data_IF_808164015830
#
_entry.id   IF_808164015830
#
_cell.length_a   1.000
_cell.length_b   1.000
_cell.length_c   1.000
_cell.angle_alpha   90.00
_cell.angle_beta   90.00
_cell.angle_gamma   90.00
#
_symmetry.space_group_name_H-M   'P 1'
#
loop_
_entity.id
_entity.type
_entity.pdbx_description
1 polymer ?
#
# COMPACT_ATOMS: atom_id res chain seq x y z
N UNK A 1 12.75 -9.87 -14.65
CA UNK A 1 11.97 -8.61 -15.31
C UNK A 1 11.07 -8.21 -14.35
N UNK A 2 11.69 -7.48 -13.14
CA UNK A 2 10.80 -7.25 -12.08
C UNK A 2 9.40 -6.63 -12.09
N UNK A 3 8.18 -6.92 -11.87
CA UNK A 3 6.91 -6.34 -12.22
C UNK A 3 6.91 -5.87 -11.05
N UNK A 4 6.10 -4.55 -11.37
CA UNK A 4 6.36 -3.44 -10.57
C UNK A 4 4.81 -3.26 -10.34
N UNK A 5 4.24 -3.22 -9.02
CA UNK A 5 2.55 -3.44 -8.95
C UNK A 5 2.09 -2.13 -7.80
N UNK A 6 1.57 -1.26 -8.08
CA UNK A 6 0.95 -0.39 -7.96
C UNK A 6 -0.35 -0.29 -7.23
N UNK A 7 -0.62 -0.03 -5.75
CA UNK A 7 -2.07 -0.22 -4.92
C UNK A 7 -2.35 1.59 -4.57
N UNK A 8 -3.17 1.70 -4.97
CA UNK A 8 -4.04 3.14 -5.11
C UNK A 8 -5.01 2.92 -4.10
N UNK A 9 -5.32 3.76 -3.41
CA UNK A 9 -6.34 4.08 -2.13
C UNK A 9 -6.34 5.38 -1.93
N UNK A 10 -7.52 6.02 -2.07
CA UNK A 10 -7.81 7.71 -1.16
C UNK A 10 -6.71 7.80 -0.60
N UNK A 11 -6.71 7.35 0.98
CA UNK A 11 -5.94 7.89 2.01
C UNK A 11 -4.94 7.32 2.43
N UNK A 12 -4.13 6.61 1.87
CA UNK A 12 -3.07 5.91 1.22
C UNK A 12 -2.62 5.29 3.42
N UNK A 13 -3.54 5.57 4.19
CA UNK A 13 -3.48 5.07 5.53
C UNK A 13 -3.37 3.53 6.30
N UNK A 14 -4.53 2.73 5.43
CA UNK A 14 -4.23 0.93 5.96
C UNK A 14 -4.52 0.50 4.92
N UNK A 15 -4.98 0.53 3.61
CA UNK A 15 -5.69 -0.90 2.92
C UNK A 15 -4.06 -0.73 1.48
N UNK A 16 -3.85 0.07 1.58
CA UNK A 16 -2.82 0.42 0.38
C UNK A 16 -1.29 -0.02 1.17
N UNK A 17 -1.10 0.17 2.11
CA UNK A 17 -0.67 -0.04 3.15
C UNK A 17 -0.01 -1.75 3.85
N UNK A 18 -1.31 -1.94 3.79
CA UNK A 18 -1.35 -3.69 4.43
C UNK A 18 -1.07 -4.60 2.64
N UNK A 19 -1.75 -4.06 1.50
CA UNK A 19 -1.40 -4.52 0.49
C UNK A 19 -0.13 -4.49 0.06
N UNK A 20 0.33 -3.54 -0.04
CA UNK A 20 1.63 -3.01 -0.15
C UNK A 20 2.92 -4.48 0.87
N UNK A 21 2.76 -4.14 2.46
CA UNK A 21 3.45 -5.16 2.70
C UNK A 21 3.24 -6.43 2.88
N UNK A 22 2.37 -6.74 3.05
CA UNK A 22 1.94 -7.92 2.27
C UNK A 22 2.10 -9.13 0.58
N UNK A 23 2.64 -8.08 0.34
CA UNK A 23 2.76 -8.39 -1.34
C UNK A 23 3.91 -8.14 -1.56
N UNK A 24 5.09 -7.62 -0.65
CA UNK A 24 6.57 -7.65 -1.07
C UNK A 24 6.97 -8.74 0.10
N UNK A 25 6.12 -9.05 1.22
CA UNK A 25 6.43 -9.87 2.24
C UNK A 25 6.83 -11.37 1.43
N UNK A 26 5.26 -11.67 0.84
CA UNK A 26 5.43 -12.41 -0.07
C UNK A 26 6.45 -13.23 -1.04
N UNK A 27 6.35 -11.78 -1.71
CA UNK A 27 7.25 -11.93 -3.05
C UNK A 27 8.58 -12.45 -2.69
N UNK A 28 9.39 -12.42 -1.18
CA UNK A 28 10.49 -12.39 -1.18
C UNK A 28 10.80 -13.83 -0.61
N UNK A 29 9.24 -14.28 0.55
CA UNK A 29 9.37 -15.46 0.55
C UNK A 29 9.40 -16.64 -0.54
N UNK A 30 8.70 -15.95 -1.67
CA UNK A 30 8.34 -17.05 -2.53
C UNK A 30 9.40 -16.93 -3.75
N UNK A 31 10.37 -16.33 -3.75
CA UNK A 31 11.25 -15.93 -4.45
C UNK A 31 10.88 -14.93 -5.77
N UNK A 32 10.02 -14.56 -5.65
CA UNK A 32 9.09 -13.96 -6.82
C UNK A 32 9.86 -12.65 -7.21
N UNK A 33 10.12 -12.26 -8.47
CA UNK A 33 10.87 -11.09 -9.09
C UNK A 33 9.85 -9.79 -8.92
N UNK A 34 8.78 -9.76 -7.88
CA UNK A 34 7.69 -8.83 -7.69
C UNK A 34 8.24 -7.30 -7.09
N UNK A 35 7.83 -6.72 -6.72
CA UNK A 35 7.85 -5.38 -5.94
C UNK A 35 6.41 -4.11 -6.24
N UNK A 36 5.76 -4.25 -4.91
CA UNK A 36 4.77 -3.55 -4.59
C UNK A 36 4.89 -2.24 -3.86
N UNK A 37 4.01 -1.01 -4.34
CA UNK A 37 4.00 0.29 -3.89
C UNK A 37 2.48 0.35 -3.54
N UNK A 38 2.50 1.19 -2.63
CA UNK A 38 1.13 2.07 -2.52
C UNK A 38 1.30 3.43 -2.82
N UNK A 39 0.09 3.74 -3.33
CA UNK A 39 -0.19 5.78 -3.16
C UNK A 39 -1.75 5.86 -2.62
N UNK A 40 -2.11 7.49 -2.82
CA UNK A 40 -3.23 7.66 -2.68
C UNK A 40 -3.45 9.43 -3.27
N UNK A 41 -4.79 9.78 -3.19
CA UNK A 41 -5.00 10.50 -4.44
C UNK A 41 -4.82 11.68 -3.30
N UNK A 42 -5.32 11.16 -1.86
CA UNK A 42 -5.49 12.36 -1.16
C UNK A 42 -5.27 11.75 0.04
N UNK A 43 -3.74 11.97 0.52
CA UNK A 43 -3.06 10.76 1.24
C UNK A 43 -3.47 12.00 2.83
N UNK A 44 -3.06 11.01 3.36
CA UNK A 44 -3.64 10.91 5.38
C UNK A 44 -2.61 12.01 6.19
N UNK A 45 -1.40 11.68 5.39
CA UNK A 45 -0.38 12.07 6.10
C UNK A 45 0.37 11.09 7.04
N UNK A 46 -0.89 10.39 7.70
CA UNK A 46 -0.91 9.30 8.53
C UNK A 46 -1.03 7.76 8.29
N UNK A 47 -0.28 7.00 8.81
CA UNK A 47 -0.97 5.69 8.92
C UNK A 47 -1.66 4.90 9.71
N UNK A 48 -2.71 4.12 9.78
CA UNK A 48 -3.26 3.95 10.44
C UNK A 48 -2.90 2.98 11.63
N UNK A 49 -2.93 3.09 12.92
CA UNK A 49 -1.44 2.29 13.60
C UNK A 49 -2.38 0.96 13.44
N UNK A 50 -3.74 0.70 13.46
CA UNK A 50 -4.32 -0.88 13.19
C UNK A 50 -3.49 -1.60 11.95
N UNK A 51 -3.48 -0.86 10.82
CA UNK A 51 -2.60 -1.66 9.75
C UNK A 51 -1.32 -1.61 10.25
N UNK A 52 -0.47 -1.01 10.70
CA UNK A 52 0.88 -1.95 10.95
C UNK A 52 0.65 -2.48 12.12
N UNK A 53 -0.11 -3.03 12.90
CA UNK A 53 -0.36 -3.95 14.33
C UNK A 53 -0.75 -5.17 13.49
N UNK A 54 -1.83 -5.06 12.57
CA UNK A 54 -1.59 -6.05 11.46
C UNK A 54 -0.36 -6.79 10.83
N UNK A 55 0.28 -5.86 9.78
CA UNK A 55 1.47 -6.40 9.36
C UNK A 55 2.68 -6.96 10.38
N UNK A 56 2.46 -6.45 11.65
CA UNK A 56 3.61 -6.47 12.60
C UNK A 56 3.04 -8.23 13.11
N UNK A 57 1.90 -8.24 13.23
CA UNK A 57 1.16 -9.58 13.65
C UNK A 57 1.37 -10.75 12.88
N UNK A 58 1.68 -10.15 11.38
CA UNK A 58 1.63 -11.47 10.27
C UNK A 58 3.45 -11.33 10.24
N UNK A 59 4.48 -10.72 11.01
CA UNK A 59 5.63 -11.03 10.70
C UNK A 59 6.19 -10.32 9.86
N UNK A 60 5.69 -9.45 8.73
CA UNK A 60 6.07 -8.31 8.53
C UNK A 60 6.90 -6.93 8.76
N UNK A 61 7.79 -6.78 8.44
CA UNK A 61 8.30 -5.60 8.89
C UNK A 61 7.64 -4.29 8.12
N UNK A 62 7.50 -4.11 9.52
CA UNK A 62 6.83 -2.20 9.08
C UNK A 62 7.53 -0.73 9.13
N UNK A 63 8.78 -1.15 9.38
CA UNK A 63 9.54 0.05 8.87
C UNK A 63 9.55 0.81 8.02
N UNK A 64 9.41 2.18 7.68
CA UNK A 64 9.45 2.62 6.28
C UNK A 64 8.18 2.51 5.95
N UNK A 65 6.90 2.42 6.17
CA UNK A 65 5.30 2.21 5.46
C UNK A 65 5.41 4.77 5.79
N UNK A 66 5.05 5.28 4.66
CA UNK A 66 4.62 5.90 4.91
C UNK A 66 3.34 6.52 3.54
N UNK A 67 2.31 7.66 4.19
CA UNK A 67 1.10 7.95 4.00
C UNK A 67 1.66 9.01 2.15
N UNK A 68 1.48 8.38 1.34
CA UNK A 68 2.32 8.93 0.41
C UNK A 68 1.19 9.26 -0.93
N UNK A 69 1.94 10.47 -1.62
CA UNK A 69 0.83 10.57 -2.62
C UNK A 69 1.16 9.86 -4.16
N UNK A 70 0.26 9.82 -4.62
CA UNK A 70 0.01 8.79 -6.33
C UNK A 70 1.42 9.81 -7.49
N UNK A 71 1.70 11.02 -6.74
CA UNK A 71 2.07 12.09 -7.67
C UNK A 71 3.76 11.71 -7.99
N UNK A 72 4.46 11.73 -6.76
CA UNK A 72 5.51 10.91 -6.57
C UNK A 72 5.79 9.91 -7.61
N UNK A 73 4.88 9.41 -7.56
CA UNK A 73 5.38 7.97 -8.66
C UNK A 73 4.64 8.13 -10.48
N UNK A 74 4.42 9.64 -10.54
CA UNK A 74 4.08 10.36 -11.82
C UNK A 74 5.27 10.79 -12.88
N UNK A 75 6.07 11.05 -11.71
CA UNK A 75 7.94 12.18 -11.73
C UNK A 75 8.70 11.13 -12.72
N UNK A 76 9.29 11.65 -13.51
CA UNK A 76 10.32 11.02 -14.76
C UNK A 76 11.38 10.37 -13.88
N UNK A 77 11.41 8.94 -13.71
CA UNK A 77 12.98 8.19 -13.31
C UNK A 77 11.66 7.13 -12.12
N UNK A 78 10.03 7.23 -12.34
CA UNK A 78 9.32 6.08 -11.35
C UNK A 78 10.20 4.66 -11.99
N UNK A 79 9.18 3.57 -11.16
CA UNK A 79 9.49 2.07 -11.58
C UNK A 79 8.91 2.01 -12.65
N UNK A 80 9.52 1.27 -14.05
CA UNK A 80 8.68 0.62 -15.16
C UNK A 80 7.03 -0.34 -14.35
N UNK A 81 5.82 0.47 -14.84
CA UNK A 81 4.54 -0.36 -13.94
C UNK A 81 4.29 -1.14 -14.96
N UNK A 82 3.93 -2.39 -14.63
CA UNK A 82 2.84 -3.39 -15.36
C UNK A 82 1.11 -4.04 -14.83
N UNK A 83 1.26 -3.33 -13.70
CA UNK A 83 -0.18 -3.58 -12.92
C UNK A 83 -0.62 -2.45 -12.23
N UNK A 84 -1.49 -1.81 -12.42
CA UNK A 84 -2.30 -0.44 -11.11
C UNK A 84 -3.43 -1.54 -10.71
N UNK A 85 -3.49 -2.05 -9.37
CA UNK A 85 -4.97 -2.30 -8.71
C UNK A 85 -5.60 -0.99 -7.88
N UNK A 86 -6.27 -0.54 -8.32
CA UNK A 86 -7.26 0.37 -7.62
C UNK A 86 -8.26 -0.64 -6.69
N UNK A 87 -7.69 -0.84 -5.16
CA UNK A 87 -8.34 -1.42 -3.77
C UNK A 87 -9.32 -0.44 -3.79
N UNK A 88 -10.51 -0.57 -4.10
CA UNK A 88 -11.81 -0.10 -3.93
C UNK A 88 -12.54 -1.00 -2.32
N UNK A 89 -12.30 -0.72 -1.23
CA UNK A 89 -12.68 -1.55 0.07
C UNK A 89 -13.90 -0.73 0.64
N UNK A 90 -14.91 -1.84 0.68
CA UNK A 90 -16.15 -1.11 1.21
C UNK A 90 -16.52 -0.99 3.02
N UNK A 91 -15.25 -1.63 3.26
CA UNK A 91 -15.68 -1.46 5.06
C UNK A 91 -15.04 -0.10 5.58
N UNK A 92 -14.31 0.79 5.01
CA UNK A 92 -14.03 1.94 5.38
C UNK A 92 -15.01 3.51 5.44
N UNK A 93 -16.21 2.76 4.73
CA UNK A 93 -17.36 3.48 4.66
C UNK A 93 -18.36 3.35 5.39
N UNK A 94 -18.47 2.36 6.40
CA UNK A 94 -19.27 2.32 7.71
C UNK A 94 -18.57 2.89 8.79
N UNK A 95 -17.22 3.26 8.81
CA UNK A 95 -16.86 3.66 10.17
C UNK A 95 -16.92 5.22 10.01
N UNK A 96 -17.40 6.26 8.88
CA UNK A 96 -17.92 7.71 9.49
C UNK A 96 -19.42 8.28 9.68
N UNK A 97 -20.04 7.15 10.15
CA UNK A 97 -21.50 7.07 10.71
C UNK A 97 -21.94 6.48 12.44
N UNK A 98 -20.54 6.84 13.38
CA UNK A 98 -20.92 6.49 14.11
C UNK A 98 -20.96 7.88 14.99
N UNK A 99 -21.82 8.68 15.23
CA UNK A 99 -22.50 9.86 15.56
C UNK A 99 -22.95 9.28 17.29
#
# INVERSE_FOLDING_TARGET
MATNALILCIHNSARGVLAEGMLNHWAQKLGKDVRAYSAGSAPSGRINPFALDALSNAGVDTQGYCSKNWDEFAADGAPRRRAAQRVRCPSCAMMGTMR
#
